data_IF_166376767909
#
_entry.id   IF_166376767909
#
_cell.length_a   1.000
_cell.length_b   1.000
_cell.length_c   1.000
_cell.angle_alpha   90.00
_cell.angle_beta   90.00
_cell.angle_gamma   90.00
#
_symmetry.space_group_name_H-M   'P 1'
#
loop_
_entity.id
_entity.type
_entity.pdbx_description
1 polymer ?
#
# COMPACT_ATOMS: atom_id res chain seq x y z
N UNK A 1 -42.63 8.20 -6.07
CA UNK A 1 -41.57 8.67 -5.62
C UNK A 1 -40.72 7.14 -6.22
N UNK A 2 -39.39 7.54 -7.27
CA UNK A 2 -38.75 6.90 -7.59
C UNK A 2 -37.32 6.61 -6.00
N UNK A 3 -37.53 5.36 -5.75
CA UNK A 3 -36.29 5.28 -5.19
C UNK A 3 -35.24 4.73 -5.98
N UNK A 4 -34.22 5.31 -5.58
CA UNK A 4 -33.09 5.23 -6.51
C UNK A 4 -32.59 4.02 -5.53
N UNK A 5 -32.22 2.96 -5.68
CA UNK A 5 -31.63 1.95 -5.01
C UNK A 5 -30.13 2.20 -6.13
N UNK A 6 -28.91 2.80 -5.06
CA UNK A 6 -27.76 2.86 -5.63
C UNK A 6 -27.66 1.24 -5.49
N UNK A 7 -27.23 0.51 -6.82
CA UNK A 7 -26.64 -0.43 -6.86
C UNK A 7 -25.23 -0.51 -6.00
N UNK A 8 -25.12 -1.30 -4.74
CA UNK A 8 -23.88 -1.30 -4.14
C UNK A 8 -23.21 -2.09 -5.29
N UNK A 9 -22.34 -1.44 -5.95
CA UNK A 9 -21.22 -1.84 -6.63
C UNK A 9 -20.43 -3.21 -5.89
N UNK A 10 -20.72 -4.54 -6.33
CA UNK A 10 -20.43 -6.01 -6.02
C UNK A 10 -18.64 -5.62 -6.20
N UNK A 11 -17.86 -5.95 -5.45
CA UNK A 11 -16.53 -6.23 -5.09
C UNK A 11 -16.06 -7.21 -6.29
N UNK A 12 -15.34 -7.42 -7.75
CA UNK A 12 -14.99 -8.00 -8.63
C UNK A 12 -14.31 -9.04 -7.96
N UNK A 13 -14.85 -10.47 -8.02
CA UNK A 13 -13.73 -11.72 -7.29
C UNK A 13 -13.22 -11.74 -9.00
N UNK A 14 -11.50 -12.14 -8.63
CA UNK A 14 -10.77 -12.97 -9.20
C UNK A 14 -10.68 -11.98 -10.83
N UNK A 15 -10.10 -10.33 -10.35
CA UNK A 15 -10.50 -9.86 -11.51
C UNK A 15 -8.94 -9.01 -11.17
N UNK A 16 -8.65 -8.62 -12.28
CA UNK A 16 -7.05 -7.16 -12.52
C UNK A 16 -7.99 -6.37 -12.88
N UNK A 17 -7.76 -4.84 -12.03
CA UNK A 17 -8.56 -3.68 -12.42
C UNK A 17 -7.34 -2.71 -12.73
N UNK A 18 -7.35 -1.91 -14.04
CA UNK A 18 -6.35 -1.35 -14.37
C UNK A 18 -6.57 -0.06 -13.81
N UNK A 19 -5.88 0.79 -13.18
CA UNK A 19 -5.93 2.54 -13.21
C UNK A 19 -5.33 2.86 -12.18
N UNK A 20 -5.36 4.06 -11.51
CA UNK A 20 -5.13 4.78 -9.96
C UNK A 20 -5.42 3.90 -8.97
N UNK A 21 -5.26 3.69 -8.29
CA UNK A 21 -5.84 2.62 -6.94
C UNK A 21 -6.43 3.91 -6.41
N UNK A 22 -6.34 4.82 -6.06
CA UNK A 22 -7.25 5.92 -5.27
C UNK A 22 -8.45 5.85 -6.19
N UNK A 23 -8.56 5.96 -7.19
CA UNK A 23 -9.69 6.29 -7.98
C UNK A 23 -10.18 4.92 -8.12
N UNK A 24 -10.05 4.09 -7.96
CA UNK A 24 -10.69 2.78 -7.82
C UNK A 24 -10.83 2.01 -6.62
N UNK A 25 -10.14 2.22 -5.41
CA UNK A 25 -10.64 2.12 -4.21
C UNK A 25 -12.10 2.93 -3.93
N UNK A 26 -12.13 4.48 -4.08
CA UNK A 26 -13.28 5.30 -4.10
C UNK A 26 -13.98 4.41 -4.91
N UNK A 27 -14.73 3.83 -5.79
CA UNK A 27 -15.58 3.16 -6.21
C UNK A 27 -15.36 1.31 -5.24
N UNK A 28 -14.94 1.11 -5.09
CA UNK A 28 -15.38 0.18 -4.12
C UNK A 28 -16.27 0.38 -2.56
N UNK A 29 -16.66 -0.57 -2.53
CA UNK A 29 -17.33 -0.56 -0.80
C UNK A 29 -16.66 -0.64 0.10
N UNK A 30 -16.88 -0.20 1.41
CA UNK A 30 -16.60 0.19 2.38
C UNK A 30 -16.56 -0.88 3.38
N UNK A 31 -15.55 -1.36 4.04
CA UNK A 31 -15.38 -2.70 4.75
C UNK A 31 -16.04 -4.04 3.77
N UNK A 32 -15.43 -4.43 2.31
CA UNK A 32 -15.67 -5.09 1.48
C UNK A 32 -14.56 -5.93 1.13
N UNK A 33 -13.19 -5.92 1.67
CA UNK A 33 -12.04 -6.57 1.25
C UNK A 33 -11.23 -7.06 2.28
N UNK A 34 -11.33 -8.56 2.54
CA UNK A 34 -10.87 -9.35 3.63
C UNK A 34 -9.23 -8.99 3.39
N UNK A 35 -8.43 -8.86 2.71
CA UNK A 35 -7.48 -8.65 3.04
C UNK A 35 -6.29 -7.46 2.06
N UNK A 36 -5.37 -6.98 2.35
CA UNK A 36 -4.33 -5.78 1.33
C UNK A 36 -3.20 -6.21 1.51
N UNK A 37 -2.70 -6.66 0.48
CA UNK A 37 -1.08 -7.53 -0.03
C UNK A 37 -0.50 -5.77 -0.96
N UNK A 38 0.30 -5.16 -0.33
CA UNK A 38 1.09 -4.23 -0.96
C UNK A 38 2.51 -3.70 -0.94
N UNK A 39 2.96 -3.41 -2.37
CA UNK A 39 4.42 -3.38 -2.37
C UNK A 39 4.62 -2.00 -3.41
N UNK A 40 4.08 -0.59 -2.34
CA UNK A 40 3.86 0.71 -3.17
C UNK A 40 5.57 1.27 -3.39
N UNK A 41 5.64 2.63 -4.33
CA UNK A 41 6.71 2.87 -4.17
C UNK A 41 7.12 3.36 -2.97
N UNK A 42 8.42 3.17 -2.77
CA UNK A 42 9.49 3.46 -1.37
C UNK A 42 10.04 4.78 -1.64
N UNK A 43 9.75 6.11 -2.20
CA UNK A 43 10.39 7.33 -2.52
C UNK A 43 11.52 7.54 -2.46
N UNK A 44 12.51 6.76 -3.01
CA UNK A 44 13.98 6.77 -3.47
C UNK A 44 14.18 6.81 -4.32
N UNK A 45 13.54 7.49 -5.33
CA UNK A 45 13.79 8.16 -6.62
C UNK A 45 14.17 6.95 -7.36
N UNK A 46 14.08 6.00 -7.20
CA UNK A 46 14.54 4.83 -8.43
C UNK A 46 14.69 5.00 -9.88
N UNK A 47 15.82 4.74 -10.26
CA UNK A 47 16.04 4.83 -11.75
C UNK A 47 16.64 3.34 -11.91
N UNK A 48 16.78 2.68 -12.63
CA UNK A 48 17.05 1.47 -13.73
C UNK A 48 18.35 1.75 -14.17
N UNK A 49 18.82 1.13 -14.96
CA UNK A 49 20.28 0.69 -15.65
C UNK A 49 20.21 1.53 -16.87
N UNK A 50 18.37 1.60 -17.35
CA UNK A 50 18.38 2.16 -18.49
C UNK A 50 17.21 3.73 -18.30
N UNK A 51 17.32 3.88 -16.73
CA UNK A 51 16.98 5.14 -16.05
C UNK A 51 15.39 5.17 -16.26
N UNK A 52 14.97 4.22 -16.25
CA UNK A 52 13.01 3.93 -15.94
C UNK A 52 13.18 4.46 -14.83
N UNK A 53 12.06 5.19 -14.53
CA UNK A 53 11.69 5.38 -13.31
C UNK A 53 10.69 4.56 -12.70
N UNK A 54 10.60 4.85 -11.24
CA UNK A 54 8.85 4.26 -10.42
C UNK A 54 8.01 5.79 -10.58
N UNK A 55 6.47 5.04 -11.07
CA UNK A 55 6.08 6.60 -11.23
C UNK A 55 5.70 6.73 -9.69
N UNK A 56 5.36 7.96 -8.73
CA UNK A 56 5.22 8.69 -7.36
C UNK A 56 6.44 7.82 -6.80
N UNK A 57 7.32 7.65 -6.86
CA UNK A 57 8.28 7.58 -6.51
C UNK A 57 9.29 8.72 -5.31
N UNK A 58 8.88 9.77 -6.08
CA UNK A 58 9.51 10.93 -5.87
C UNK A 58 8.72 12.08 -4.91
N UNK A 59 7.26 11.63 -4.76
CA UNK A 59 6.52 12.66 -4.01
C UNK A 59 6.03 11.79 -3.14
N UNK A 60 4.92 12.82 -2.21
CA UNK A 60 4.37 11.66 -0.83
C UNK A 60 3.02 12.31 -1.05
N UNK A 61 2.63 13.03 -1.93
CA UNK A 61 1.11 13.42 -1.98
C UNK A 61 0.03 12.37 -2.29
N UNK A 62 0.23 11.21 -2.17
CA UNK A 62 -0.17 9.58 -2.81
C UNK A 62 -0.59 8.99 -1.55
N UNK A 63 0.12 9.11 -0.21
CA UNK A 63 0.52 8.18 0.54
C UNK A 63 -0.90 8.47 1.69
N UNK A 64 -0.95 9.21 1.84
CA UNK A 64 -2.23 9.56 2.97
C UNK A 64 -3.73 9.32 2.59
N UNK A 65 -3.93 9.81 1.03
CA UNK A 65 -5.10 9.57 -0.03
C UNK A 65 -5.28 7.94 -0.47
N UNK A 66 -4.22 7.31 -0.42
CA UNK A 66 -3.96 5.54 -1.03
C UNK A 66 -4.01 4.86 0.12
N UNK A 67 -3.75 5.11 1.46
CA UNK A 67 -3.63 4.50 2.98
C UNK A 67 -4.88 4.45 3.44
N UNK A 68 -6.09 6.17 3.60
CA UNK A 68 -7.12 6.33 3.81
C UNK A 68 -7.99 5.45 3.20
N UNK A 69 -8.12 5.61 1.31
CA UNK A 69 -9.37 4.20 0.56
C UNK A 69 -8.37 2.93 1.37
N UNK A 70 -7.83 2.62 1.37
CA UNK A 70 -7.10 1.09 1.84
C UNK A 70 -7.94 0.78 3.32
N UNK A 71 -7.66 1.66 4.28
CA UNK A 71 -8.66 1.42 5.64
C UNK A 71 -9.51 1.57 5.19
N UNK A 72 -10.28 2.21 4.34
CA UNK A 72 -11.84 2.10 4.08
C UNK A 72 -12.59 1.27 3.50
N UNK A 73 -12.10 0.60 2.34
CA UNK A 73 -12.36 -0.30 2.10
C UNK A 73 -11.71 -1.80 2.89
N UNK A 74 -10.80 -2.11 3.71
CA UNK A 74 -10.79 -3.10 4.10
C UNK A 74 -11.62 -3.64 5.61
N UNK A 75 -12.05 -4.56 5.75
CA UNK A 75 -13.18 -5.04 6.48
C UNK A 75 -12.31 -4.52 7.49
N UNK A 76 -13.20 -4.66 9.26
CA UNK A 76 -12.47 -4.45 10.20
C UNK A 76 -12.15 -5.30 10.56
N UNK A 77 -11.01 -5.26 11.77
CA UNK A 77 -10.19 -6.29 12.34
C UNK A 77 -9.79 -7.84 11.20
N UNK A 78 -9.34 -6.83 10.15
CA UNK A 78 -8.81 -7.53 9.43
C UNK A 78 -7.59 -6.84 8.57
N UNK A 79 -6.81 -7.63 8.09
CA UNK A 79 -5.20 -7.09 7.99
C UNK A 79 -4.78 -6.77 6.73
N UNK A 80 -3.86 -5.22 6.44
CA UNK A 80 -2.98 -5.32 5.89
C UNK A 80 -1.62 -5.40 5.98
N UNK A 81 -0.67 -6.21 4.93
CA UNK A 81 0.56 -5.96 5.16
C UNK A 81 1.52 -5.14 3.49
N UNK A 82 1.89 -4.40 4.19
CA UNK A 82 2.75 -3.04 3.71
C UNK A 82 4.25 -3.25 3.22
N UNK A 83 4.46 -3.73 2.51
CA UNK A 83 6.19 -2.91 2.24
C UNK A 83 6.39 -1.73 2.31
N UNK A 84 7.59 -1.40 2.62
CA UNK A 84 8.09 -0.09 2.35
C UNK A 84 9.25 0.73 2.28
N UNK A 85 9.74 1.71 2.27
CA UNK A 85 10.99 2.28 2.34
C UNK A 85 11.58 2.32 3.16
N UNK A 86 12.29 1.83 3.62
CA UNK A 86 12.98 2.19 5.26
C UNK A 86 13.88 3.32 5.37
N UNK A 87 14.00 4.10 4.56
CA UNK A 87 14.68 5.55 4.36
C UNK A 87 13.85 6.37 4.81
N UNK A 88 12.40 6.14 4.46
CA UNK A 88 10.83 6.98 4.75
C UNK A 88 10.63 6.15 5.79
N UNK A 89 10.07 5.56 6.51
CA UNK A 89 9.32 5.12 7.12
C UNK A 89 8.60 5.99 8.10
N UNK A 90 9.24 7.00 8.71
CA UNK A 90 8.41 7.77 9.25
C UNK A 90 7.20 8.51 8.21
N UNK A 91 7.51 8.65 7.05
CA UNK A 91 6.09 9.38 6.03
C UNK A 91 5.30 8.22 6.34
N UNK A 92 5.66 6.35 6.04
CA UNK A 92 4.53 5.68 5.69
C UNK A 92 4.44 5.51 7.48
N UNK A 93 4.64 5.43 8.23
CA UNK A 93 4.05 4.63 9.58
C UNK A 93 2.90 6.62 9.63
N UNK A 94 3.31 7.56 9.50
CA UNK A 94 2.30 8.66 9.72
C UNK A 94 1.29 8.67 8.86
N UNK A 95 1.67 8.61 7.32
CA UNK A 95 0.62 7.59 6.77
C UNK A 95 -0.42 7.01 7.39
N UNK A 96 -0.25 5.49 7.58
CA UNK A 96 -1.05 4.44 7.91
C UNK A 96 -1.87 5.00 9.60
N UNK A 97 -1.18 5.49 10.20
CA UNK A 97 -1.59 6.45 11.57
C UNK A 97 -2.77 7.21 11.04
N UNK A 98 -2.66 8.29 10.35
CA UNK A 98 -3.62 9.33 9.66
C UNK A 98 -4.82 8.46 9.02
N UNK A 99 -4.41 7.52 8.61
CA UNK A 99 -5.47 6.40 7.76
C UNK A 99 -6.56 5.82 8.64
N UNK A 100 -5.76 5.54 9.84
CA UNK A 100 -6.74 4.59 11.44
C UNK A 100 -6.07 3.44 11.38
N UNK A 101 -4.66 2.79 10.71
CA UNK A 101 -4.22 2.00 10.78
C UNK A 101 -3.35 1.43 12.45
N UNK A 102 -3.40 0.33 13.03
CA UNK A 102 -2.44 0.26 14.15
C UNK A 102 -1.73 -0.49 13.71
N UNK A 103 -0.23 -0.68 13.97
CA UNK A 103 0.74 -1.33 13.79
C UNK A 103 0.53 -2.11 14.94
N UNK A 104 0.73 -3.39 14.10
CA UNK A 104 0.37 -4.86 15.26
C UNK A 104 1.49 -5.62 14.80
N UNK A 105 2.40 -5.64 13.73
CA UNK A 105 3.55 -6.81 13.43
C UNK A 105 4.69 -6.03 12.70
N UNK A 106 5.94 -6.69 12.14
CA UNK A 106 7.20 -6.62 11.47
C UNK A 106 7.09 -7.81 11.00
N UNK A 107 7.50 -8.00 9.66
CA UNK A 107 7.89 -9.00 8.99
C UNK A 107 8.96 -8.85 8.37
N UNK A 108 10.20 -9.61 8.51
CA UNK A 108 11.19 -9.79 7.42
C UNK A 108 11.37 -10.78 6.97
N UNK A 109 11.72 -11.14 5.16
CA UNK A 109 11.86 -11.54 4.45
C UNK A 109 13.24 -11.85 4.27
N UNK A 110 13.97 -13.05 4.41
CA UNK A 110 15.19 -13.27 4.52
C UNK A 110 15.62 -13.41 2.76
N UNK A 111 16.74 -12.86 2.26
CA UNK A 111 16.86 -13.52 0.74
C UNK A 111 18.01 -14.08 0.50
N UNK A 112 18.22 -14.79 -0.43
CA UNK A 112 19.55 -15.54 -0.65
C UNK A 112 20.42 -14.92 -1.27
N UNK A 113 19.78 -13.45 -1.62
CA UNK A 113 21.33 -12.54 -2.44
C UNK A 113 21.40 -11.45 -1.79
N UNK A 114 22.38 -10.66 -1.67
CA UNK A 114 23.11 -9.31 -0.88
C UNK A 114 22.44 -8.24 -1.44
N UNK A 115 21.55 -7.16 -1.14
CA UNK A 115 21.77 -5.77 -1.53
C UNK A 115 22.45 -5.08 -1.86
N UNK A 116 23.77 -4.57 -2.60
CA UNK A 116 24.96 -4.02 -2.09
C UNK A 116 24.23 -2.44 -1.91
N UNK A 117 24.44 -1.54 -0.92
CA UNK A 117 24.45 -0.24 -0.46
C UNK A 117 25.98 -0.07 -0.25
N UNK A 118 26.07 1.32 -0.44
CA UNK A 118 27.47 2.12 0.21
C UNK A 118 28.48 1.02 1.14
N UNK A 119 27.42 1.52 2.45
CA UNK A 119 28.57 0.65 3.68
C UNK A 119 27.79 -0.37 3.99
N UNK A 120 26.64 -0.74 3.80
CA UNK A 120 26.09 -2.37 4.26
C UNK A 120 25.34 -3.08 3.08
N UNK A 121 25.60 -4.01 3.64
CA UNK A 121 25.18 -5.08 3.06
C UNK A 121 23.51 -5.63 3.27
N UNK A 122 22.52 -6.18 2.42
CA UNK A 122 21.01 -6.16 2.91
C UNK A 122 21.01 -7.43 2.56
N UNK A 123 20.41 -8.31 3.18
CA UNK A 123 19.92 -9.65 2.85
C UNK A 123 18.11 -10.29 3.20
N UNK A 124 17.49 -9.06 3.17
CA UNK A 124 16.31 -8.78 3.54
C UNK A 124 15.41 -7.75 3.23
N UNK A 125 13.86 -8.09 3.07
CA UNK A 125 12.86 -7.44 2.60
C UNK A 125 12.01 -7.64 3.99
N UNK A 126 11.24 -5.99 4.32
CA UNK A 126 10.24 -6.02 5.38
C UNK A 126 9.37 -5.08 4.60
N UNK A 127 8.35 -5.84 6.21
CA UNK A 127 7.06 -5.22 6.27
C UNK A 127 6.09 -5.18 7.34
N UNK A 128 5.10 -4.28 7.10
CA UNK A 128 4.29 -4.49 8.30
C UNK A 128 3.18 -4.96 8.43
N UNK A 129 2.87 -5.49 9.57
CA UNK A 129 1.41 -5.81 9.13
C UNK A 129 0.90 -4.65 10.17
N UNK A 130 -0.34 -4.48 9.33
CA UNK A 130 -1.39 -3.08 10.04
C UNK A 130 -2.81 -3.71 10.27
N UNK A 131 -3.18 -3.16 10.74
CA UNK A 131 -5.09 -3.91 11.29
C UNK A 131 -5.71 -1.92 11.49
#
# INVERSE_FOLDING_TARGET
MQTNRIEQLSVPANTVLHGDCISIMRSLPANSIDFILTDPPYLVRYQDREGRSIQNDSNTDWLIPAFTGAYRVLKQDHFMISFYGWTQIDKFIHSWRSAGFRIVGHLVFRKQYASKSRFLRYQHEQAYLLA
#
